data_IF_341454585043
#
_entry.id   IF_341454585043
#
_cell.length_a   1.000
_cell.length_b   1.000
_cell.length_c   1.000
_cell.angle_alpha   90.00
_cell.angle_beta   90.00
_cell.angle_gamma   90.00
#
_symmetry.space_group_name_H-M   'P 1'
#
loop_
_entity.id
_entity.type
_entity.pdbx_description
1 polymer ?
#
# COMPACT_ATOMS: atom_id res chain seq x y z
N UNK A 1 33.82 -42.66 25.26
CA UNK A 1 32.23 -42.87 24.99
C UNK A 1 32.26 -41.94 25.75
N UNK A 2 31.40 -40.54 25.19
CA UNK A 2 30.78 -40.66 24.24
C UNK A 2 30.47 -39.28 23.81
N UNK A 3 31.12 -39.40 22.52
CA UNK A 3 30.27 -38.10 21.41
C UNK A 3 28.88 -37.93 21.60
N UNK A 4 28.41 -36.69 21.77
CA UNK A 4 27.55 -36.10 21.84
C UNK A 4 27.14 -35.37 20.62
N UNK A 5 27.19 -35.99 19.71
CA UNK A 5 26.97 -35.17 18.08
C UNK A 5 25.70 -34.23 18.40
N UNK A 6 25.48 -33.02 18.78
CA UNK A 6 23.90 -32.29 18.29
C UNK A 6 23.50 -32.58 17.19
N UNK A 7 22.63 -32.91 16.55
CA UNK A 7 22.34 -33.21 15.94
C UNK A 7 21.29 -31.96 15.03
N UNK A 8 21.98 -31.07 14.40
CA UNK A 8 21.60 -29.28 14.08
C UNK A 8 20.76 -29.78 13.36
N UNK A 9 19.56 -29.84 13.49
CA UNK A 9 18.15 -29.79 12.55
C UNK A 9 18.34 -28.65 11.58
N UNK A 10 18.54 -29.26 10.16
CA UNK A 10 18.18 -28.40 8.93
C UNK A 10 17.56 -27.13 9.47
N UNK A 11 17.49 -25.51 9.27
CA UNK A 11 16.22 -24.85 9.22
C UNK A 11 15.58 -25.16 8.28
N UNK A 12 14.15 -25.17 8.31
CA UNK A 12 13.12 -25.01 7.13
C UNK A 12 13.39 -24.17 6.38
N UNK A 13 13.31 -24.09 5.56
CA UNK A 13 13.57 -22.56 4.21
C UNK A 13 12.35 -22.59 3.46
N UNK A 14 12.29 -20.74 3.03
CA UNK A 14 11.30 -20.65 2.32
C UNK A 14 11.33 -19.43 1.58
N UNK A 15 10.88 -19.41 0.58
CA UNK A 15 11.31 -18.57 -0.66
C UNK A 15 10.23 -17.57 -0.66
N UNK A 16 10.50 -16.49 -0.57
CA UNK A 16 9.56 -14.99 -0.88
C UNK A 16 9.66 -14.30 -1.88
N UNK A 17 8.49 -14.54 -2.81
CA UNK A 17 8.46 -13.50 -3.82
C UNK A 17 8.08 -12.09 -4.07
N UNK A 18 8.54 -10.93 -3.99
CA UNK A 18 8.18 -9.94 -4.08
C UNK A 18 9.25 -9.32 -2.84
N UNK A 19 10.11 -8.36 -2.77
CA UNK A 19 11.36 -7.92 -2.02
C UNK A 19 10.59 -6.20 -1.66
N UNK A 20 9.21 -6.15 -1.27
CA UNK A 20 8.43 -4.84 -0.70
C UNK A 20 8.08 -4.88 0.43
N UNK A 21 7.43 -4.34 1.17
CA UNK A 21 7.27 -4.20 2.58
C UNK A 21 6.39 -5.64 2.82
N UNK A 22 5.53 -6.03 2.32
CA UNK A 22 4.68 -7.07 2.74
C UNK A 22 5.81 -8.37 2.89
N UNK A 23 6.45 -8.42 1.46
CA UNK A 23 7.82 -9.36 1.52
C UNK A 23 8.76 -9.60 2.79
N UNK A 24 9.14 -8.36 2.82
CA UNK A 24 9.96 -8.07 4.05
C UNK A 24 9.78 -7.72 5.47
N UNK A 25 8.59 -7.90 5.71
CA UNK A 25 7.95 -8.30 6.58
C UNK A 25 7.52 -10.06 7.00
N UNK A 26 7.62 -10.69 6.20
CA UNK A 26 7.58 -12.16 5.81
C UNK A 26 8.42 -12.46 6.54
N UNK A 27 9.82 -11.89 5.78
CA UNK A 27 11.13 -12.12 5.32
C UNK A 27 12.23 -11.89 7.23
N UNK A 28 11.54 -10.55 7.43
CA UNK A 28 12.21 -10.79 8.82
C UNK A 28 11.41 -11.58 10.14
N UNK A 29 10.66 -11.54 10.00
CA UNK A 29 9.53 -12.68 10.93
C UNK A 29 9.75 -13.84 11.02
N UNK A 30 10.17 -14.65 10.15
CA UNK A 30 10.31 -15.80 9.58
C UNK A 30 11.56 -15.90 9.77
N UNK A 31 12.77 -15.39 9.65
CA UNK A 31 13.88 -15.47 10.08
C UNK A 31 14.45 -15.52 11.60
N UNK A 32 13.48 -14.25 11.94
CA UNK A 32 13.32 -14.51 13.75
C UNK A 32 12.87 -15.93 13.91
N UNK A 33 12.08 -16.38 13.55
CA UNK A 33 11.65 -17.76 14.23
C UNK A 33 12.21 -19.11 13.57
N UNK A 34 13.55 -18.83 12.90
CA UNK A 34 14.17 -20.01 12.87
C UNK A 34 14.03 -20.67 11.45
N UNK A 35 13.37 -19.97 10.42
CA UNK A 35 13.56 -20.02 8.99
C UNK A 35 14.95 -19.66 8.22
N UNK A 36 15.28 -20.30 7.03
CA UNK A 36 16.21 -20.22 6.24
C UNK A 36 15.34 -19.37 5.39
N UNK A 37 15.48 -18.53 4.78
CA UNK A 37 14.87 -17.35 3.73
C UNK A 37 15.80 -16.59 2.72
N UNK A 38 15.21 -16.91 1.60
CA UNK A 38 15.44 -16.20 0.43
C UNK A 38 14.23 -15.42 -0.16
N UNK A 39 14.90 -13.96 -0.31
CA UNK A 39 13.93 -13.40 -1.18
C UNK A 39 14.00 -12.74 -1.94
N UNK A 40 13.12 -13.06 -3.57
CA UNK A 40 13.55 -12.69 -4.80
C UNK A 40 12.67 -11.59 -5.17
N UNK A 41 13.41 -10.25 -5.57
CA UNK A 41 12.67 -9.04 -5.57
C UNK A 41 13.33 -8.88 -7.56
N UNK A 42 11.84 -8.44 -8.44
CA UNK A 42 12.07 -8.34 -9.95
C UNK A 42 13.03 -6.82 -9.96
N UNK A 43 13.24 -6.26 -9.41
CA UNK A 43 13.76 -4.74 -9.98
C UNK A 43 15.06 -5.12 -9.23
N UNK A 44 16.01 -5.12 -9.90
CA UNK A 44 17.79 -5.34 -10.22
C UNK A 44 18.46 -4.35 -9.18
N UNK A 45 17.80 -2.75 -8.88
CA UNK A 45 17.78 -1.72 -8.20
C UNK A 45 16.72 -1.30 -7.26
N UNK A 46 17.34 -0.70 -6.00
CA UNK A 46 16.88 -0.09 -4.94
C UNK A 46 15.39 0.39 -5.32
N UNK A 47 14.53 -0.16 -4.80
CA UNK A 47 13.43 0.61 -4.91
C UNK A 47 13.21 1.35 -4.22
N UNK A 48 12.22 2.21 -5.32
CA UNK A 48 12.20 3.81 -5.11
C UNK A 48 10.92 4.18 -4.82
N UNK A 49 10.36 5.02 -3.65
CA UNK A 49 9.00 5.71 -3.62
C UNK A 49 8.67 6.31 -4.51
N UNK A 50 7.54 5.78 -4.82
CA UNK A 50 6.77 7.06 -6.27
C UNK A 50 6.00 8.21 -5.07
N UNK A 51 6.39 8.66 -4.33
CA UNK A 51 5.51 9.29 -3.70
C UNK A 51 4.42 9.33 -2.46
N UNK A 52 4.37 7.74 -2.03
CA UNK A 52 3.59 7.27 -1.23
C UNK A 52 3.39 7.51 0.45
N UNK A 53 2.72 8.25 0.77
CA UNK A 53 2.14 8.79 2.32
C UNK A 53 1.71 7.29 2.91
N UNK A 54 2.35 6.87 4.18
CA UNK A 54 1.31 5.64 4.87
C UNK A 54 1.09 6.38 6.17
N UNK A 55 -0.16 5.75 6.47
CA UNK A 55 -0.72 5.64 7.92
C UNK A 55 -0.51 5.16 8.71
N UNK A 56 -0.06 5.34 9.84
CA UNK A 56 0.55 3.98 10.84
C UNK A 56 -0.69 4.05 11.51
N UNK A 57 -0.89 2.81 12.33
CA UNK A 57 -1.98 2.08 13.04
C UNK A 57 -1.25 1.18 14.08
N UNK A 58 -2.02 1.00 15.12
CA UNK A 58 -0.83 0.13 16.32
C UNK A 58 -0.37 -1.19 16.18
N UNK A 59 -1.35 -1.65 15.26
CA UNK A 59 -0.85 -2.73 14.70
C UNK A 59 0.40 -3.36 13.78
N UNK A 60 0.73 -2.14 13.26
CA UNK A 60 1.70 -1.96 12.15
C UNK A 60 3.12 -1.90 13.34
N UNK A 61 2.71 -0.98 14.15
CA UNK A 61 4.44 -0.79 15.48
C UNK A 61 4.46 -1.81 15.73
N UNK A 62 3.58 -2.83 16.33
CA UNK A 62 3.60 -4.27 17.00
C UNK A 62 4.49 -5.60 15.90
N UNK A 63 4.00 -5.01 14.59
CA UNK A 63 4.77 -6.00 13.68
C UNK A 63 5.74 -5.68 13.21
N UNK A 64 6.40 -4.17 12.88
CA UNK A 64 7.87 -3.80 12.66
C UNK A 64 8.58 -4.16 14.05
N UNK A 65 8.07 -3.64 15.67
CA UNK A 65 9.16 -4.18 16.63
C UNK A 65 8.95 -6.06 16.45
N UNK A 66 7.97 -7.09 15.95
CA UNK A 66 8.45 -8.02 16.25
C UNK A 66 9.95 -8.78 14.56
N UNK A 67 9.29 -7.87 13.65
CA UNK A 67 10.31 -7.76 12.19
C UNK A 67 12.04 -7.05 12.99
N UNK A 68 11.62 -6.85 14.15
CA UNK A 68 13.40 -6.72 15.31
C UNK A 68 13.55 -4.71 14.28
N UNK A 69 12.42 -4.35 13.88
CA UNK A 69 12.73 -2.80 13.75
C UNK A 69 12.69 -2.12 15.28
N UNK A 70 14.10 -1.31 15.52
CA UNK A 70 13.78 -0.22 16.63
C UNK A 70 13.01 0.96 15.75
N UNK A 71 12.05 1.36 16.98
CA UNK A 71 11.02 2.23 16.65
C UNK A 71 11.38 3.67 17.51
N UNK A 72 11.76 4.71 16.90
CA UNK A 72 12.05 5.87 17.52
C UNK A 72 10.90 7.28 17.33
N UNK A 73 11.04 8.32 17.88
CA UNK A 73 10.58 9.19 17.09
C UNK A 73 11.12 9.75 15.60
N UNK A 74 11.73 9.53 14.70
CA UNK A 74 12.22 9.38 13.69
C UNK A 74 11.34 8.13 12.65
N UNK A 75 10.21 7.62 12.92
CA UNK A 75 9.53 6.63 12.01
C UNK A 75 8.67 7.26 11.35
N UNK A 76 8.02 8.29 12.03
CA UNK A 76 7.08 9.15 10.95
C UNK A 76 7.35 10.42 11.67
N UNK A 77 6.35 11.39 11.11
CA UNK A 77 6.06 12.64 11.27
C UNK A 77 4.45 13.04 12.39
N UNK A 78 4.79 13.33 13.31
CA UNK A 78 3.56 13.14 14.33
C UNK A 78 2.12 14.51 13.70
N UNK A 79 1.23 13.77 13.61
CA UNK A 79 -0.20 15.16 13.54
C UNK A 79 -0.99 15.38 15.02
N UNK A 80 -1.63 15.82 15.00
CA UNK A 80 -2.16 16.20 16.35
C UNK A 80 -3.48 16.45 16.21
N UNK A 81 -4.31 16.65 15.11
CA UNK A 81 -5.40 16.97 14.63
C UNK A 81 -5.85 16.57 13.36
N UNK A 82 -7.07 16.48 12.67
CA UNK A 82 -7.76 16.70 11.28
C UNK A 82 -8.37 17.24 11.07
N UNK A 83 -8.38 17.55 10.00
CA UNK A 83 -9.20 19.34 9.71
C UNK A 83 -9.66 19.15 8.23
N UNK A 84 -11.13 19.73 7.55
CA UNK A 84 -11.39 19.92 6.71
C UNK A 84 -11.34 21.41 6.35
N UNK A 85 -10.88 21.84 5.11
CA UNK A 85 -10.85 23.00 4.28
C UNK A 85 -12.04 23.36 3.46
N UNK A 86 -12.50 23.94 3.54
CA UNK A 86 -13.49 24.29 2.50
C UNK A 86 -12.67 24.91 1.26
N UNK A 87 -13.52 25.58 0.35
CA UNK A 87 -12.86 25.96 -0.85
C UNK A 87 -12.17 27.29 -0.65
N UNK A 88 -13.12 27.91 -0.31
CA UNK A 88 -12.66 29.58 0.43
C UNK A 88 -11.22 29.38 1.14
N UNK A 89 -10.78 28.21 1.51
CA UNK A 89 -9.89 27.93 2.16
C UNK A 89 -10.52 28.43 3.81
N UNK A 90 -11.34 28.12 4.55
CA UNK A 90 -11.64 28.48 6.23
C UNK A 90 -12.02 26.82 6.36
N UNK A 91 -11.76 26.64 7.79
CA UNK A 91 -11.60 25.62 8.34
C UNK A 91 -13.18 25.27 8.62
N UNK A 92 -13.74 24.60 8.08
CA UNK A 92 -15.55 23.60 7.89
C UNK A 92 -15.08 22.67 9.51
N UNK A 93 -14.17 22.19 9.71
CA UNK A 93 -14.43 21.35 11.29
C UNK A 93 -13.15 20.54 11.56
N UNK A 94 -12.71 20.98 12.45
CA UNK A 94 -11.50 19.92 13.35
C UNK A 94 -11.87 19.59 14.26
N UNK A 95 -10.95 18.10 14.33
CA UNK A 95 -10.76 17.00 15.36
C UNK A 95 -9.82 16.61 15.78
N UNK A 96 -9.61 16.91 17.01
CA UNK A 96 -8.36 15.97 17.77
C UNK A 96 -8.26 14.65 17.75
N UNK A 97 -7.02 13.64 16.95
CA UNK A 97 -6.89 12.60 16.64
C UNK A 97 -5.38 12.06 16.08
N UNK A 98 -4.74 12.41 16.94
CA UNK A 98 -2.87 12.47 17.00
C UNK A 98 -2.66 11.00 16.22
N UNK A 99 -2.17 11.58 15.33
CA UNK A 99 -1.58 10.21 14.40
C UNK A 99 0.08 10.11 13.97
N UNK A 100 0.60 8.90 13.59
CA UNK A 100 2.00 9.02 13.34
C UNK A 100 1.53 9.17 11.27
N UNK A 101 2.35 9.65 10.72
CA UNK A 101 2.52 9.63 9.25
C UNK A 101 3.86 9.25 8.86
N UNK A 102 4.22 8.45 7.52
CA UNK A 102 5.35 7.80 7.20
C UNK A 102 5.19 8.08 6.01
N UNK A 103 6.41 7.82 5.53
CA UNK A 103 6.31 7.27 3.70
C UNK A 103 7.06 5.98 3.54
N UNK A 104 6.58 5.28 2.58
CA UNK A 104 6.87 3.87 2.32
C UNK A 104 8.33 4.17 1.95
N UNK A 105 9.23 5.01 1.14
CA UNK A 105 10.50 4.78 1.26
C UNK A 105 11.37 4.78 2.75
N UNK A 106 10.62 5.10 4.13
CA UNK A 106 11.42 5.13 5.28
C UNK A 106 11.27 4.02 6.01
N UNK A 107 9.48 3.18 5.47
CA UNK A 107 9.06 1.89 5.87
C UNK A 107 9.92 0.67 5.43
N UNK A 108 10.54 0.59 4.08
CA UNK A 108 11.35 -0.05 3.43
C UNK A 108 12.43 0.36 3.71
N UNK A 109 12.68 1.32 4.12
CA UNK A 109 14.22 1.22 4.30
C UNK A 109 14.85 0.83 6.31
N UNK A 110 14.04 1.17 7.03
CA UNK A 110 14.03 0.52 8.15
C UNK A 110 13.48 -1.58 8.17
N UNK A 111 12.74 -2.06 7.33
CA UNK A 111 12.83 -3.04 7.20
C UNK A 111 13.41 -3.89 6.58
N UNK A 112 14.28 -3.36 5.33
CA UNK A 112 15.55 -3.66 3.99
C UNK A 112 16.55 -3.69 5.75
N UNK A 113 16.99 -2.63 6.45
CA UNK A 113 17.97 -2.71 7.28
C UNK A 113 18.01 -3.76 8.08
N UNK A 114 16.90 -4.25 8.55
CA UNK A 114 16.24 -5.32 9.66
C UNK A 114 16.82 -6.81 8.69
N UNK A 115 16.95 -7.33 7.54
CA UNK A 115 17.28 -8.12 7.06
C UNK A 115 18.10 -8.01 6.38
N UNK A 116 19.47 -9.10 6.40
CA UNK A 116 20.64 -9.54 6.64
C UNK A 116 20.87 -9.49 4.37
N UNK A 117 21.69 -8.83 4.20
CA UNK A 117 21.83 -9.02 2.40
C UNK A 117 21.72 -10.62 1.80
N UNK A 118 22.48 -11.28 2.51
CA UNK A 118 22.21 -12.66 1.50
C UNK A 118 21.39 -13.01 1.97
N UNK A 119 20.33 -12.70 2.36
CA UNK A 119 18.57 -13.35 2.18
C UNK A 119 17.93 -12.35 0.69
N UNK A 120 18.52 -11.23 0.71
CA UNK A 120 17.67 -10.28 -0.68
C UNK A 120 18.40 -10.36 -1.68
N UNK A 121 18.07 -10.96 -2.94
CA UNK A 121 18.04 -11.30 -3.99
C UNK A 121 17.40 -10.52 -4.96
N UNK A 122 18.39 -9.03 -5.50
CA UNK A 122 17.30 -8.00 -6.53
C UNK A 122 17.79 -9.07 -8.16
N UNK A 123 16.79 -8.34 -8.92
CA UNK A 123 16.74 -8.80 -9.89
C UNK A 123 16.54 -10.10 -10.40
N UNK A 124 15.77 -10.45 -9.61
CA UNK A 124 15.23 -12.23 -9.24
C UNK A 124 14.16 -12.54 -9.65
N UNK A 125 13.94 -12.30 -11.30
CA UNK A 125 12.34 -12.10 -11.69
C UNK A 125 11.66 -13.42 -11.17
N UNK A 126 10.90 -13.70 -11.14
CA UNK A 126 10.36 -15.34 -10.59
C UNK A 126 8.75 -15.42 -11.41
N UNK A 127 8.91 -16.55 -12.43
CA UNK A 127 8.11 -16.36 -13.66
C UNK A 127 7.32 -17.70 -13.21
N UNK A 128 7.25 -18.93 -12.43
CA UNK A 128 6.17 -19.19 -11.97
C UNK A 128 6.41 -20.32 -10.87
N UNK A 129 5.63 -20.60 -10.33
CA UNK A 129 5.62 -21.36 -8.79
C UNK A 129 4.44 -22.30 -9.17
N UNK A 130 5.11 -23.81 -8.19
CA UNK A 130 4.92 -25.47 -8.66
C UNK A 130 5.02 -25.99 -7.05
N UNK A 131 3.26 -26.53 -6.37
CA UNK A 131 3.67 -27.50 -5.07
C UNK A 131 4.14 -28.78 -5.41
N UNK A 132 4.33 -29.44 -4.71
CA UNK A 132 5.26 -30.48 -4.37
C UNK A 132 5.05 -31.44 -3.23
N UNK A 133 5.00 -33.07 -3.42
CA UNK A 133 5.35 -33.44 -2.32
C UNK A 133 5.76 -32.79 -0.90
N UNK A 134 7.10 -32.71 -0.92
CA UNK A 134 8.09 -32.01 -0.42
C UNK A 134 8.43 -30.68 -0.48
N UNK A 135 8.67 -30.44 -1.08
CA UNK A 135 8.95 -29.25 -1.58
C UNK A 135 7.76 -28.49 -2.34
N UNK A 136 8.00 -26.62 -2.35
CA UNK A 136 7.68 -26.16 -3.51
C UNK A 136 8.88 -25.83 -4.21
N UNK A 137 8.30 -25.42 -5.73
CA UNK A 137 9.34 -24.75 -6.59
C UNK A 137 9.29 -23.74 -7.27
N UNK A 138 10.13 -23.01 -7.19
CA UNK A 138 10.15 -21.38 -8.14
C UNK A 138 11.07 -21.55 -8.90
N UNK A 139 10.15 -20.97 -10.76
CA UNK A 139 11.29 -20.91 -11.39
C UNK A 139 11.65 -19.33 -11.72
N UNK A 140 12.95 -18.92 -12.25
CA UNK A 140 13.45 -18.11 -12.31
C UNK A 140 13.33 -17.26 -13.87
N UNK A 141 13.52 -16.23 -14.35
CA UNK A 141 13.32 -15.73 -15.82
C UNK A 141 14.89 -15.88 -16.61
N UNK A 142 15.84 -15.98 -15.80
CA UNK A 142 17.02 -16.73 -16.07
C UNK A 142 17.25 -18.92 -16.26
N UNK A 143 16.56 -18.94 -16.01
CA UNK A 143 16.34 -20.10 -16.01
C UNK A 143 16.43 -21.57 -15.24
N UNK A 144 17.03 -20.72 -13.66
CA UNK A 144 17.28 -20.99 -12.75
C UNK A 144 16.07 -21.55 -11.94
N UNK A 145 16.01 -22.62 -11.00
CA UNK A 145 15.05 -23.25 -10.03
C UNK A 145 15.71 -23.64 -8.95
N UNK A 146 14.55 -23.22 -7.88
CA UNK A 146 14.99 -23.36 -6.22
C UNK A 146 14.16 -23.75 -5.41
N UNK A 147 13.78 -24.82 -4.76
CA UNK A 147 13.13 -25.51 -3.67
C UNK A 147 13.59 -25.01 -2.57
N UNK A 148 12.03 -25.01 -1.64
CA UNK A 148 11.88 -24.44 -0.43
C UNK A 148 11.10 -25.18 0.30
N UNK A 149 10.34 -25.74 1.49
CA UNK A 149 9.82 -26.15 2.25
C UNK A 149 7.75 -25.41 2.35
N UNK A 150 8.41 -23.87 1.59
CA UNK A 150 6.91 -23.08 1.58
C UNK A 150 7.74 -21.79 0.42
N UNK A 151 6.85 -21.51 -0.28
CA UNK A 151 7.15 -20.54 -1.01
C UNK A 151 6.07 -19.17 -0.52
N UNK A 152 6.40 -17.92 -0.05
CA UNK A 152 4.96 -16.62 0.19
C UNK A 152 5.39 -16.09 -1.08
N UNK A 153 4.23 -15.63 -1.93
CA UNK A 153 3.94 -14.46 -3.12
C UNK A 153 3.56 -13.53 -2.16
N UNK A 154 4.63 -12.16 -2.44
CA UNK A 154 4.36 -10.89 -1.76
C UNK A 154 4.56 -10.13 -3.11
N UNK A 155 4.55 -10.34 -4.02
CA UNK A 155 4.41 -9.97 -5.67
C UNK A 155 3.06 -8.10 -5.78
N UNK A 156 2.51 -8.23 -5.18
CA UNK A 156 2.23 -6.78 -4.86
C UNK A 156 0.57 -7.09 -5.78
N UNK A 157 0.09 -5.79 -6.37
CA UNK A 157 -1.70 -6.24 -6.62
C UNK A 157 -1.80 -6.50 -7.70
N UNK A 158 -0.77 -6.33 -8.47
CA UNK A 158 -0.25 -7.42 -10.09
C UNK A 158 0.14 -8.44 -9.99
N UNK A 159 0.00 -9.15 -8.84
CA UNK A 159 0.74 -10.73 -8.75
C UNK A 159 0.32 -11.19 -10.10
N UNK A 160 1.30 -11.53 -10.37
CA UNK A 160 1.26 -13.16 -11.59
C UNK A 160 1.47 -14.36 -10.90
N UNK A 161 2.01 -14.66 -9.89
CA UNK A 161 1.65 -15.93 -9.05
C UNK A 161 0.31 -15.99 -8.95
N UNK A 162 -0.64 -14.77 -8.46
CA UNK A 162 -2.01 -15.04 -7.99
C UNK A 162 -2.64 -15.27 -9.60
N UNK A 163 -2.62 -14.98 -10.62
CA UNK A 163 -2.88 -15.52 -11.95
C UNK A 163 -2.84 -16.81 -12.25
N UNK A 164 -1.82 -17.14 -12.21
CA UNK A 164 -1.34 -18.64 -12.40
C UNK A 164 -2.41 -19.59 -11.64
N UNK A 165 -2.21 -19.41 -9.80
CA UNK A 165 -2.89 -20.09 -9.15
C UNK A 165 -4.96 -19.87 -9.26
N UNK A 166 -5.10 -18.80 -9.46
CA UNK A 166 -6.50 -18.54 -9.68
C UNK A 166 -7.00 -17.46 -10.83
N UNK A 167 -7.20 -17.83 -11.93
CA UNK A 167 -6.83 -17.38 -13.24
C UNK A 167 -8.38 -16.73 -13.15
N UNK A 168 -9.11 -16.86 -13.05
CA UNK A 168 -10.41 -15.81 -12.65
C UNK A 168 -10.28 -14.82 -12.31
N UNK A 169 -9.82 -14.63 -10.97
CA UNK A 169 -9.56 -13.63 -10.18
C UNK A 169 -9.04 -12.22 -10.72
N UNK A 170 -9.66 -11.30 -10.88
CA UNK A 170 -9.91 -10.59 -11.79
C UNK A 170 -9.53 -8.78 -10.89
N UNK A 171 -8.76 -7.72 -11.11
CA UNK A 171 -8.45 -6.05 -10.59
C UNK A 171 -9.91 -5.94 -11.15
N UNK A 172 -10.86 -5.36 -10.08
CA UNK A 172 -11.81 -4.39 -10.68
C UNK A 172 -11.68 -3.09 -10.08
N UNK A 173 -11.67 -2.27 -11.36
CA UNK A 173 -11.75 -0.76 -11.52
C UNK A 173 -12.94 -0.57 -11.03
N UNK A 174 -12.53 0.59 -9.76
CA UNK A 174 -13.18 0.91 -8.83
C UNK A 174 -14.03 2.13 -9.39
N UNK A 175 -13.54 2.74 -10.36
CA UNK A 175 -14.80 3.94 -11.42
C UNK A 175 -13.89 4.81 -11.15
N UNK A 176 -13.19 5.07 -10.55
CA UNK A 176 -12.11 6.77 -9.74
C UNK A 176 -10.31 6.32 -10.23
N UNK A 177 -10.36 7.53 -10.51
CA UNK A 177 -8.52 7.22 -10.34
C UNK A 177 -8.11 8.22 -8.59
N UNK A 178 -6.95 8.11 -8.49
CA UNK A 178 -6.39 8.95 -7.66
C UNK A 178 -4.74 9.69 -7.89
N UNK A 179 -4.48 11.09 -8.30
CA UNK A 179 -3.97 11.81 -8.36
C UNK A 179 -3.16 11.94 -7.05
N UNK A 180 -1.62 11.68 -7.23
CA UNK A 180 -0.60 11.36 -5.78
C UNK A 180 0.68 11.98 -6.32
N UNK A 181 1.32 12.79 -5.30
CA UNK A 181 2.92 13.45 -5.43
C UNK A 181 2.96 14.44 -3.81
N UNK A 182 4.27 13.98 -3.34
CA UNK A 182 4.78 15.15 -2.92
C UNK A 182 5.28 16.17 -3.39
N UNK A 183 5.16 17.24 -1.85
CA UNK A 183 5.65 18.11 -1.96
C UNK A 183 6.90 18.88 -0.88
N UNK A 184 7.94 18.92 -1.08
CA UNK A 184 9.11 19.41 -0.43
C UNK A 184 8.74 20.74 0.60
N UNK A 185 8.66 20.56 2.05
CA UNK A 185 7.76 21.59 2.70
C UNK A 185 8.29 22.95 2.77
N UNK A 186 9.69 23.23 2.32
CA UNK A 186 10.10 24.53 2.33
C UNK A 186 9.54 25.12 0.66
N UNK A 187 8.86 24.26 0.04
CA UNK A 187 8.43 24.92 -1.29
C UNK A 187 7.12 25.19 -1.33
N UNK A 188 6.51 25.34 -0.23
CA UNK A 188 5.14 25.51 0.00
C UNK A 188 5.17 27.05 1.04
N UNK A 189 4.14 27.65 0.75
CA UNK A 189 4.10 29.18 1.50
C UNK A 189 4.05 29.29 3.18
N UNK A 190 3.99 30.13 3.61
CA UNK A 190 4.09 30.14 5.26
C UNK A 190 2.79 29.72 5.60
N UNK A 191 1.47 30.03 5.11
CA UNK A 191 -0.06 30.51 5.37
C UNK A 191 0.07 29.00 5.05
N UNK A 192 0.18 28.34 4.12
CA UNK A 192 -0.09 26.36 3.25
C UNK A 192 0.43 26.32 4.50
N UNK A 193 2.18 26.08 5.22
CA UNK A 193 2.69 25.20 5.63
C UNK A 193 1.88 25.38 7.23
N UNK A 194 1.55 26.60 8.07
CA UNK A 194 1.16 26.64 9.28
C UNK A 194 -0.42 26.13 9.33
N UNK A 195 -1.16 25.70 8.11
CA UNK A 195 -2.55 25.27 7.84
C UNK A 195 -2.15 23.50 7.96
N UNK A 196 -1.42 23.20 7.26
CA UNK A 196 -1.39 21.75 6.66
C UNK A 196 -0.51 20.65 7.24
N UNK A 197 0.91 21.35 8.15
CA UNK A 197 2.00 20.52 8.70
C UNK A 197 1.96 19.47 10.14
N UNK A 198 0.85 20.08 10.74
CA UNK A 198 0.46 19.72 12.11
C UNK A 198 -0.92 18.76 11.90
N UNK A 199 -1.17 18.63 10.90
CA UNK A 199 -2.53 18.33 10.87
C UNK A 199 -3.14 16.90 9.61
N UNK A 200 -3.96 15.98 9.95
CA UNK A 200 -4.31 15.22 8.21
C UNK A 200 -5.06 16.03 7.84
N UNK A 201 -5.18 16.82 6.92
CA UNK A 201 -5.80 17.49 5.96
C UNK A 201 -6.72 16.99 5.07
N UNK A 202 -8.08 17.33 4.51
CA UNK A 202 -9.30 16.83 3.99
C UNK A 202 -9.74 18.10 2.88
N UNK A 203 -10.19 17.94 1.80
CA UNK A 203 -11.22 18.99 0.75
C UNK A 203 -11.97 18.24 0.27
N UNK A 204 -13.07 18.92 0.63
CA UNK A 204 -14.37 18.08 -0.16
C UNK A 204 -15.04 18.83 -0.89
N UNK A 205 -14.75 18.98 -2.55
CA UNK A 205 -15.19 19.96 -3.54
C UNK A 205 -16.70 18.56 -3.84
N UNK A 206 -17.30 18.80 -4.52
CA UNK A 206 -18.00 18.01 -5.36
C UNK A 206 -17.84 17.45 -6.43
N UNK A 207 -18.39 16.02 -6.14
CA UNK A 207 -18.08 15.04 -6.86
C UNK A 207 -16.33 14.10 -6.34
N UNK A 208 -15.13 14.94 -5.62
CA UNK A 208 -14.25 14.99 -5.44
C UNK A 208 -13.73 14.97 -4.15
N UNK A 209 -12.56 14.20 -3.85
CA UNK A 209 -12.03 14.28 -2.47
C UNK A 209 -10.86 14.08 -2.14
N UNK A 210 -10.34 15.19 -1.94
CA UNK A 210 -8.88 15.64 -1.56
C UNK A 210 -8.63 15.30 -0.15
N UNK A 211 -7.60 14.42 0.27
CA UNK A 211 -6.75 15.04 1.79
C UNK A 211 -5.14 14.46 1.38
N UNK A 212 -4.31 15.06 2.32
CA UNK A 212 -2.92 15.22 2.76
C UNK A 212 -2.70 15.06 3.71
N UNK A 213 -1.13 14.93 4.15
CA UNK A 213 -0.71 15.03 5.38
C UNK A 213 1.07 14.99 5.21
N UNK A 214 1.79 15.66 6.26
CA UNK A 214 3.51 15.43 6.06
C UNK A 214 3.76 14.03 6.23
N UNK A 215 4.54 14.19 5.58
CA UNK A 215 5.60 12.73 5.50
C UNK A 215 7.02 12.82 5.75
N UNK A 216 7.90 11.51 5.88
CA UNK A 216 9.36 12.08 6.03
C UNK A 216 9.93 12.33 4.62
N UNK A 217 10.76 13.96 4.63
CA UNK A 217 11.03 13.91 3.48
C UNK A 217 12.35 12.99 2.92
N UNK A 218 13.41 14.10 1.96
CA UNK A 218 14.65 13.54 1.82
C UNK A 218 15.70 12.87 2.58
N UNK A 219 15.88 11.66 2.62
CA UNK A 219 16.81 10.92 3.40
C UNK A 219 16.37 10.79 4.34
N UNK A 220 15.05 10.04 4.63
CA UNK A 220 14.17 9.95 5.64
C UNK A 220 14.02 11.23 7.30
N UNK A 221 14.30 12.43 6.41
CA UNK A 221 14.03 13.42 7.93
C UNK A 221 12.82 13.58 8.03
N UNK A 222 12.74 13.70 9.58
CA UNK A 222 11.32 14.23 9.62
C UNK A 222 11.80 15.49 10.59
N UNK A 223 12.54 16.10 10.69
CA UNK A 223 12.81 17.24 10.93
C UNK A 223 11.77 18.82 10.30
N UNK A 224 11.27 19.71 11.02
CA UNK A 224 10.35 20.68 10.12
C UNK A 224 11.26 21.13 9.59
N UNK A 225 11.24 21.69 8.11
CA UNK A 225 11.66 22.11 6.88
C UNK A 225 12.60 21.48 5.95
N UNK A 226 12.42 20.14 6.63
CA UNK A 226 13.45 19.08 5.68
C UNK A 226 12.18 17.80 5.00
N UNK A 227 10.85 18.23 5.69
CA UNK A 227 9.75 17.14 5.40
C UNK A 227 9.54 17.37 4.09
N UNK A 228 8.21 16.56 3.65
CA UNK A 228 7.55 16.52 2.53
C UNK A 228 6.02 16.35 3.00
N UNK A 229 5.16 17.09 2.25
CA UNK A 229 3.63 16.48 2.30
C UNK A 229 3.21 15.92 1.37
N UNK A 230 2.51 14.89 1.59
CA UNK A 230 1.69 13.78 1.01
C UNK A 230 0.34 14.49 0.33
N UNK A 231 -0.27 14.46 -0.99
CA UNK A 231 -1.34 14.15 -1.14
C UNK A 231 -2.10 12.95 -2.33
N UNK A 232 -3.18 12.67 -1.91
CA UNK A 232 -4.29 11.99 -2.45
C UNK A 232 -5.34 12.82 -2.85
N UNK A 233 -5.68 12.66 -4.23
CA UNK A 233 -7.17 14.05 -4.80
C UNK A 233 -7.54 12.41 -5.76
N UNK A 234 -8.81 11.97 -4.98
CA UNK A 234 -9.84 10.71 -5.83
C UNK A 234 -10.57 11.66 -6.88
N UNK A 235 -10.69 11.38 -8.01
CA UNK A 235 -11.41 11.55 -9.25
C UNK A 235 -12.33 10.67 -9.88
N UNK A 236 -13.88 11.13 -9.95
CA UNK A 236 -14.76 9.81 -10.59
C UNK A 236 -13.91 10.01 -11.83
N UNK A 237 -13.64 9.03 -12.39
CA UNK A 237 -13.63 9.05 -13.91
C UNK A 237 -14.09 7.30 -14.22
N UNK A 238 -14.81 7.68 -15.39
CA UNK A 238 -15.38 6.50 -16.24
C UNK A 238 -15.08 5.53 -16.79
N UNK A 239 -14.85 4.06 -17.04
CA UNK A 239 -14.08 3.13 -18.15
C UNK A 239 -14.38 3.37 -19.00
N UNK A 240 -14.93 3.71 -19.89
CA UNK A 240 -15.37 3.21 -20.83
C UNK A 240 -15.07 4.70 -22.16
N UNK A 241 -15.02 5.79 -21.34
CA UNK A 241 -14.68 7.06 -21.83
C UNK A 241 -13.38 7.10 -21.37
N UNK A 242 -13.62 8.12 -19.91
CA UNK A 242 -11.89 9.22 -19.83
C UNK A 242 -10.92 8.16 -19.36
N UNK A 243 -10.91 7.31 -18.61
CA UNK A 243 -9.92 6.08 -18.08
C UNK A 243 -8.95 5.75 -19.51
N UNK A 244 -9.44 5.42 -20.45
CA UNK A 244 -9.27 5.00 -21.70
C UNK A 244 -8.37 6.05 -22.32
N UNK A 245 -8.69 7.39 -21.89
CA UNK A 245 -8.21 8.42 -22.62
C UNK A 245 -6.77 9.11 -21.50
N UNK A 246 -7.21 8.99 -20.42
CA UNK A 246 -5.79 9.71 -19.53
C UNK A 246 -5.15 8.12 -19.68
N UNK A 247 -5.04 7.27 -19.59
CA UNK A 247 -4.50 5.78 -19.82
C UNK A 247 -3.51 6.12 -21.35
N UNK A 248 -3.51 6.86 -22.23
CA UNK A 248 -2.98 6.84 -23.68
C UNK A 248 -2.00 7.67 -23.79
N UNK A 249 -1.02 7.53 -23.87
CA UNK A 249 0.68 8.52 -23.90
C UNK A 249 0.65 9.48 -25.47
N UNK A 250 1.59 9.90 -25.46
CA UNK A 250 1.52 11.16 -26.50
C UNK A 250 1.42 10.76 -27.78
N UNK A 251 2.11 9.08 -28.36
CA UNK A 251 2.44 8.30 -29.03
C UNK A 251 1.04 7.56 -29.25
N UNK A 252 -0.28 8.12 -29.08
CA UNK A 252 -1.12 7.09 -29.29
C UNK A 252 -1.39 5.68 -28.60
N UNK A 253 -0.07 5.76 -27.70
CA UNK A 253 -0.56 4.18 -27.13
C UNK A 253 -1.08 3.90 -25.58
N UNK A 254 -1.92 3.37 -25.31
CA UNK A 254 -2.76 3.08 -23.87
C UNK A 254 -2.30 2.19 -23.60
N UNK A 255 -1.94 2.32 -22.12
CA UNK A 255 -1.23 1.30 -21.49
C UNK A 255 -2.44 0.72 -20.27
N UNK A 256 -2.27 -0.34 -19.88
CA UNK A 256 -3.18 -1.17 -19.15
C UNK A 256 -3.14 -0.89 -17.64
N UNK A 257 -3.73 -0.78 -16.97
CA UNK A 257 -3.79 -0.63 -15.47
C UNK A 257 -2.54 0.19 -14.84
N UNK A 258 -3.02 1.61 -15.84
CA UNK A 258 -1.78 2.79 -14.69
C UNK A 258 -0.65 3.11 -16.17
N UNK A 259 -0.14 4.44 -16.04
CA UNK A 259 0.53 4.81 -17.09
C UNK A 259 1.72 5.34 -16.49
N UNK A 260 3.05 5.28 -16.94
CA UNK A 260 4.34 5.34 -15.99
C UNK A 260 4.37 7.32 -15.99
N UNK A 261 4.45 7.82 -14.93
CA UNK A 261 4.20 9.28 -14.82
C UNK A 261 4.93 9.99 -15.85
N UNK A 262 6.42 9.90 -16.44
CA UNK A 262 7.08 10.62 -17.36
C UNK A 262 6.16 10.45 -18.53
N UNK A 263 5.35 9.89 -18.96
CA UNK A 263 4.52 9.70 -19.93
C UNK A 263 2.77 9.89 -20.20
N UNK A 264 2.76 10.74 -18.74
CA UNK A 264 1.39 11.00 -18.33
C UNK A 264 1.43 12.64 -19.55
N UNK A 265 0.29 12.74 -20.39
CA UNK A 265 0.82 13.69 -21.12
C UNK A 265 0.57 15.52 -21.07
N UNK A 266 1.36 16.54 -21.31
CA UNK A 266 0.85 17.63 -20.80
C UNK A 266 -0.17 18.38 -20.69
N UNK A 267 -0.90 18.07 -21.59
CA UNK A 267 -2.03 18.85 -21.02
C UNK A 267 -3.17 17.99 -19.91
N UNK A 268 -2.89 16.48 -19.88
CA UNK A 268 -3.50 15.92 -18.71
C UNK A 268 -3.20 16.98 -16.95
N UNK A 269 -1.96 16.78 -17.09
CA UNK A 269 -0.96 17.91 -16.24
C UNK A 269 -1.88 18.92 -16.35
N UNK A 270 -2.33 19.89 -17.51
CA UNK A 270 -2.46 21.08 -17.08
C UNK A 270 -4.29 21.44 -16.65
N UNK A 271 -4.61 20.25 -17.32
CA UNK A 271 -5.90 19.97 -16.70
C UNK A 271 -6.10 19.47 -15.48
N UNK A 272 -5.41 18.98 -14.49
CA UNK A 272 -5.36 18.68 -12.88
C UNK A 272 -5.11 20.07 -12.69
N UNK A 273 -4.04 20.53 -13.10
CA UNK A 273 -3.34 22.17 -12.07
C UNK A 273 -4.99 23.09 -12.35
N UNK A 274 -5.36 22.84 -13.44
CA UNK A 274 -6.42 23.86 -13.58
C UNK A 274 -7.63 23.27 -12.40
N UNK A 275 -8.08 22.26 -12.58
CA UNK A 275 -9.09 21.65 -11.99
C UNK A 275 -8.70 21.83 -9.74
N UNK A 276 -7.31 22.11 -10.07
CA UNK A 276 -6.85 21.73 -8.40
C UNK A 276 -6.88 23.43 -8.07
N UNK A 277 -7.25 24.90 -8.79
CA UNK A 277 -6.77 26.27 -8.76
C UNK A 277 -8.76 26.19 -8.29
N UNK A 278 -9.88 25.69 -9.02
CA UNK A 278 -10.84 25.83 -9.36
C UNK A 278 -11.05 25.03 -8.04
N UNK A 279 -11.00 23.89 -8.05
CA UNK A 279 -12.18 22.85 -7.17
C UNK A 279 -11.75 23.00 -5.57
N UNK A 280 -10.39 23.29 -5.28
CA UNK A 280 -9.56 22.95 -4.05
C UNK A 280 -9.80 23.88 -3.48
N UNK A 281 -9.39 23.80 -1.93
CA UNK A 281 -9.07 24.92 -0.93
C UNK A 281 -7.66 25.50 -1.36
N UNK A 282 -7.27 26.99 -1.53
CA UNK A 282 -5.86 27.37 -2.05
C UNK A 282 -4.57 26.43 -1.48
N UNK A 283 -4.72 25.97 0.04
CA UNK A 283 -3.91 25.11 0.43
C UNK A 283 -3.65 24.64 -0.35
N UNK A 284 -4.48 23.33 -0.48
CA UNK A 284 -4.36 22.04 -1.58
C UNK A 284 -4.19 22.82 -3.05
N UNK A 285 -4.83 23.66 -3.13
CA UNK A 285 -4.28 23.69 -4.75
C UNK A 285 -2.53 24.37 -5.06
N UNK A 286 -2.47 24.50 -3.90
CA UNK A 286 -0.54 25.10 -3.53
C UNK A 286 -0.04 23.74 -3.84
N UNK A 287 -0.40 23.08 -2.99
CA UNK A 287 0.11 21.35 -2.73
C UNK A 287 0.35 20.59 -4.27
N UNK A 288 -1.11 20.68 -4.99
CA UNK A 288 -0.78 19.81 -6.29
C UNK A 288 -0.46 20.96 -7.19
N UNK A 289 -0.33 21.96 -7.74
CA UNK A 289 0.45 22.72 -8.50
C UNK A 289 2.10 22.49 -7.89
N UNK A 290 2.56 22.79 -6.91
CA UNK A 290 4.03 22.14 -6.68
C UNK A 290 4.41 21.11 -6.84
N UNK A 291 3.44 20.28 -7.08
CA UNK A 291 4.11 18.79 -6.76
C UNK A 291 5.06 18.57 -8.40
N UNK A 292 6.31 18.11 -8.20
CA UNK A 292 7.43 18.64 -9.26
C UNK A 292 6.86 17.21 -10.04
N UNK A 293 6.50 15.93 -9.51
CA UNK A 293 6.49 14.77 -10.11
C UNK A 293 4.75 13.94 -9.99
N UNK A 294 3.69 14.92 -10.34
CA UNK A 294 2.35 14.09 -10.07
C UNK A 294 2.31 13.05 -10.59
N UNK A 295 1.84 12.38 -9.84
CA UNK A 295 0.99 10.75 -11.10
C UNK A 295 -0.49 10.50 -10.70
N UNK A 296 -1.09 9.89 -11.56
CA UNK A 296 -2.67 8.99 -10.95
C UNK A 296 -2.58 7.78 -11.45
N UNK A 297 -3.44 7.26 -10.32
CA UNK A 297 -3.13 5.62 -10.29
C UNK A 297 -4.78 5.28 -10.22
N UNK A 298 -5.23 4.62 -11.30
CA UNK A 298 -6.81 4.01 -11.30
C UNK A 298 -6.86 3.07 -10.36
N UNK A 299 -8.30 3.17 -9.79
CA UNK A 299 -8.20 2.75 -8.15
C UNK A 299 -8.90 1.19 -8.37
N UNK A 300 -7.95 0.41 -7.83
CA UNK A 300 -8.89 -1.30 -7.95
C UNK A 300 -9.05 -1.90 -6.89
N UNK A 301 -9.37 -2.95 -6.42
CA UNK A 301 -9.66 -3.36 -5.66
C UNK A 301 -10.09 -5.20 -5.95
N UNK A 302 -9.51 -6.13 -4.96
CA UNK A 302 -9.64 -7.34 -5.41
C UNK A 302 -9.99 -8.28 -3.69
N UNK A 303 -10.50 -9.26 -4.38
CA UNK A 303 -10.77 -10.31 -3.40
C UNK A 303 -10.21 -11.78 -3.60
N UNK A 304 -9.25 -12.63 -3.05
CA UNK A 304 -8.93 -14.27 -2.74
C UNK A 304 -10.30 -15.25 -2.18
N UNK A 305 -10.59 -16.29 -2.93
CA UNK A 305 -11.80 -17.60 -1.95
C UNK A 305 -10.89 -17.75 -1.00
N UNK A 306 -8.89 -18.23 -1.21
CA UNK A 306 -8.25 -18.58 -0.58
C UNK A 306 -6.95 -18.12 -0.36
N UNK A 307 -5.70 -18.23 0.31
CA UNK A 307 -4.31 -17.76 0.49
C UNK A 307 -3.74 -18.62 0.32
N UNK A 308 -4.34 -19.99 0.86
CA UNK A 308 -2.91 -21.36 0.46
C UNK A 308 -3.16 -22.06 -0.50
N UNK A 309 -2.06 -22.82 -1.48
CA UNK A 309 -2.32 -23.46 -2.66
C UNK A 309 -1.14 -24.71 -1.85
N UNK A 310 -1.39 -25.65 -0.99
CA UNK A 310 -0.36 -26.68 -0.79
C UNK A 310 1.18 -25.96 -0.02
N UNK A 311 2.37 -25.76 -0.16
CA UNK A 311 3.00 -25.03 -0.03
C UNK A 311 3.36 -23.72 -0.40
N UNK A 312 2.69 -23.29 -1.33
CA UNK A 312 2.30 -21.74 -1.70
C UNK A 312 1.43 -21.09 -0.99
N UNK A 313 1.45 -19.89 -0.59
CA UNK A 313 0.42 -18.79 0.60
C UNK A 313 0.87 -17.07 -0.29
N UNK A 314 -0.49 -16.48 -0.61
CA UNK A 314 -0.33 -15.32 -1.39
C UNK A 314 -0.61 -14.77 0.22
N UNK A 315 0.29 -13.25 0.15
CA UNK A 315 0.57 -12.50 1.02
C UNK A 315 0.27 -10.54 0.39
N UNK A 316 -0.38 -10.22 1.37
CA UNK A 316 -0.76 -8.89 1.55
C UNK A 316 -1.43 -7.96 -0.02
N UNK A 317 -1.00 -7.72 -0.74
CA UNK A 317 -1.98 -6.98 -2.49
C UNK A 317 -1.82 -7.90 -3.14
N UNK A 318 -1.19 -9.40 -3.12
CA UNK A 318 -0.76 -10.13 -3.75
C UNK A 318 -2.43 -11.15 -3.60
N UNK A 319 -2.73 -11.21 -2.30
CA UNK A 319 -3.78 -11.61 -2.07
C UNK A 319 -5.00 -10.74 -2.07
N UNK A 320 -5.06 -9.69 -1.45
CA UNK A 320 -6.03 -8.80 -0.95
C UNK A 320 -5.95 -7.70 -1.23
N UNK A 321 -6.81 -6.76 -2.82
CA UNK A 321 -6.38 -5.62 -2.64
C UNK A 321 -7.33 -4.26 -2.00
N UNK A 322 -7.15 -3.59 -1.13
CA UNK A 322 -7.97 -2.40 -0.52
C UNK A 322 -7.63 -1.25 -1.17
N UNK A 323 -8.88 -0.58 -1.48
CA UNK A 323 -8.89 0.60 -2.00
C UNK A 323 -8.18 1.58 -0.53
N UNK A 324 -7.31 2.74 -0.77
CA UNK A 324 -6.83 3.48 -0.39
C UNK A 324 -7.23 4.38 0.89
N UNK A 325 -8.40 4.32 0.99
CA UNK A 325 -9.47 5.16 1.82
C UNK A 325 -8.83 4.09 3.54
N UNK A 326 -9.13 3.01 3.21
CA UNK A 326 -8.59 2.55 4.73
C UNK A 326 -7.50 2.45 5.21
N UNK A 327 -6.37 3.03 4.54
CA UNK A 327 -4.95 3.46 5.24
C UNK A 327 -4.38 2.10 5.53
N UNK A 328 -4.97 1.05 5.10
CA UNK A 328 -4.54 -0.46 5.86
C UNK A 328 -3.79 -1.09 4.88
N UNK A 329 -3.44 -1.20 3.50
CA UNK A 329 -2.12 -1.61 2.57
C UNK A 329 -1.29 -2.34 3.56
N UNK A 330 -0.04 -1.50 4.28
CA UNK A 330 0.39 -2.16 5.03
C UNK A 330 0.43 -2.94 6.12
N UNK A 331 -0.63 -2.22 7.45
CA UNK A 331 -0.78 -2.69 7.97
C UNK A 331 -1.49 -4.30 7.86
N UNK A 332 -2.21 -4.37 7.05
CA UNK A 332 -2.67 -5.44 6.36
C UNK A 332 -1.88 -6.72 6.04
N UNK A 333 -0.85 -6.12 5.23
CA UNK A 333 0.12 -6.98 5.04
C UNK A 333 1.35 -7.57 6.05
N UNK A 334 1.56 -6.68 6.64
CA UNK A 334 2.04 -7.01 8.15
C UNK A 334 1.46 -7.87 9.16
N UNK A 335 -0.21 -7.60 9.21
CA UNK A 335 -0.96 -8.65 9.78
C UNK A 335 -1.24 -9.47 9.38
N UNK A 336 -0.97 -10.14 7.70
CA UNK A 336 -0.68 -11.50 7.49
C UNK A 336 0.75 -12.10 7.40
N UNK A 337 1.69 -11.34 7.60
CA UNK A 337 3.14 -12.09 8.16
C UNK A 337 3.31 -12.59 9.60
N UNK A 338 2.56 -11.70 10.34
CA UNK A 338 2.07 -12.43 11.95
C UNK A 338 1.43 -13.48 11.79
N UNK A 339 0.44 -13.51 11.18
CA UNK A 339 -0.61 -14.69 11.07
C UNK A 339 0.09 -15.81 10.54
N UNK A 340 0.91 -15.61 9.59
CA UNK A 340 1.65 -16.85 8.86
C UNK A 340 2.45 -17.43 9.51
N UNK A 341 3.14 -16.06 10.51
CA UNK A 341 4.43 -16.79 11.28
C UNK A 341 3.59 -17.13 12.73
N UNK A 342 2.54 -16.87 13.18
CA UNK A 342 2.02 -17.51 14.08
C UNK A 342 1.83 -19.27 13.60
N UNK A 343 1.05 -18.93 12.84
CA UNK A 343 0.71 -20.11 12.02
C UNK A 343 1.27 -21.76 12.05
N UNK A 344 2.45 -21.06 11.53
CA UNK A 344 3.82 -21.96 11.31
C UNK A 344 4.36 -22.42 12.95
N UNK A 345 4.09 -21.65 14.04
CA UNK A 345 5.24 -21.92 15.21
C UNK A 345 3.84 -22.64 15.88
N UNK A 346 2.77 -23.06 15.60
CA UNK A 346 1.55 -23.22 16.11
C UNK A 346 1.49 -24.52 15.57
N UNK A 347 1.53 -24.77 14.20
CA UNK A 347 1.78 -26.25 13.33
C UNK A 347 2.86 -26.62 12.85
N UNK A 348 3.38 -27.81 13.19
CA UNK A 348 4.63 -28.32 12.29
C UNK A 348 4.85 -28.63 11.16
N UNK A 349 3.35 -28.98 10.44
CA UNK A 349 3.04 -29.31 8.85
C UNK A 349 2.51 -28.33 8.32
N UNK A 350 3.83 -27.83 7.31
CA UNK A 350 3.63 -26.90 6.44
C UNK A 350 2.09 -26.28 5.86
N UNK A 351 1.47 -27.54 4.90
CA UNK A 351 0.49 -27.38 4.60
C UNK A 351 -1.18 -27.12 5.67
N UNK A 352 -0.41 -27.65 6.26
CA UNK A 352 -1.96 -27.06 7.73
C UNK A 352 -1.14 -26.18 8.20
N UNK A 353 -0.42 -25.18 8.48
CA UNK A 353 0.23 -24.27 9.24
C UNK A 353 -0.56 -22.84 8.02
N UNK A 354 -0.26 -23.36 6.43
CA UNK A 354 -0.40 -22.65 5.57
C UNK A 354 -2.20 -22.37 5.26
N UNK A 355 -2.63 -23.29 5.26
CA UNK A 355 -4.19 -23.57 5.21
C UNK A 355 -4.76 -22.95 6.60
N UNK A 356 -4.20 -22.99 7.58
CA UNK A 356 -5.22 -22.22 8.87
C UNK A 356 -4.65 -20.72 8.75
N UNK A 357 -3.82 -20.37 8.13
CA UNK A 357 -3.35 -18.92 7.76
C UNK A 357 -4.44 -18.57 7.00
N UNK A 358 -4.47 -19.56 5.80
CA UNK A 358 -5.66 -19.05 4.40
C UNK A 358 -6.93 -18.99 5.34
N UNK A 359 -7.30 -19.65 6.10
CA UNK A 359 -8.77 -19.76 6.59
C UNK A 359 -9.04 -18.49 7.29
N UNK A 360 -8.03 -17.77 8.52
CA UNK A 360 -8.29 -17.06 8.98
C UNK A 360 -7.79 -15.85 8.36
N UNK A 361 -6.88 -15.44 7.48
CA UNK A 361 -6.53 -14.06 7.09
C UNK A 361 -7.51 -13.98 5.62
N UNK A 362 -8.05 -14.63 5.18
CA UNK A 362 -9.03 -14.65 4.31
C UNK A 362 -10.26 -14.21 4.74
N UNK A 363 -10.62 -13.98 6.11
CA UNK A 363 -11.85 -13.39 6.22
C UNK A 363 -11.52 -12.18 6.66
N UNK A 364 -10.24 -11.93 7.01
CA UNK A 364 -9.95 -10.38 7.51
C UNK A 364 -9.50 -9.58 6.00
N UNK A 365 -9.16 -10.58 5.19
CA UNK A 365 -8.75 -9.66 4.09
C UNK A 365 -10.17 -9.03 3.37
N UNK A 366 -11.48 -9.65 3.10
CA UNK A 366 -12.76 -9.55 2.59
C UNK A 366 -13.05 -8.58 3.55
N UNK A 367 -12.92 -8.84 4.80
CA UNK A 367 -13.90 -7.72 6.07
C UNK A 367 -12.85 -6.03 5.71
N UNK A 368 -11.48 -5.77 5.53
CA UNK A 368 -10.94 -4.85 5.15
C UNK A 368 -11.45 -4.45 3.56
N UNK A 369 -11.77 -5.41 2.32
CA UNK A 369 -11.59 -5.02 1.09
C UNK A 369 -13.39 -3.97 1.23
N UNK A 370 -14.13 -4.98 1.76
CA UNK A 370 -15.26 -4.63 1.97
C UNK A 370 -15.57 -3.19 2.30
N UNK A 371 -14.84 -2.82 4.45
CA UNK A 371 -14.54 -1.67 4.47
C UNK A 371 -13.86 -0.34 3.82
N UNK A 372 -13.46 -1.08 2.94
CA UNK A 372 -12.47 0.02 1.72
C UNK A 372 -13.47 0.26 0.70
N UNK A 373 -14.11 -0.54 0.26
CA UNK A 373 -15.33 -0.34 -0.69
C UNK A 373 -16.72 0.67 -0.14
N UNK A 374 -16.93 0.55 1.20
CA UNK A 374 -17.61 1.51 1.72
C UNK A 374 -17.18 2.66 1.77
N UNK A 375 -16.05 2.81 2.23
CA UNK A 375 -15.38 4.35 2.15
C UNK A 375 -15.46 4.96 0.97
N UNK A 376 -14.90 3.60 -0.42
CA UNK A 376 -14.80 4.14 -1.86
C UNK A 376 -16.34 5.06 -2.18
N UNK A 377 -17.36 4.32 -1.52
CA UNK A 377 -18.81 4.20 -2.06
C UNK A 377 -18.80 5.56 -2.94
N UNK A 378 -18.49 6.77 -2.19
CA UNK A 378 -18.74 7.93 -2.51
C UNK A 378 -18.38 8.42 -4.03
N UNK A 379 -17.09 8.07 -4.03
CA UNK A 379 -16.54 7.97 -5.80
C UNK A 379 -17.28 7.37 -6.89
N UNK A 380 -17.95 6.43 -6.31
CA UNK A 380 -18.42 5.53 -7.12
C UNK A 380 -19.91 5.73 -7.66
N UNK A 381 -20.13 6.57 -6.45
CA UNK A 381 -22.16 7.21 -6.29
C UNK A 381 -21.82 8.41 -7.71
N UNK A 382 -20.64 9.02 -8.08
CA UNK A 382 -20.79 9.95 -8.91
C UNK A 382 -20.63 9.88 -10.00
N UNK A 383 -20.33 8.44 -10.53
CA UNK A 383 -20.62 7.73 -12.14
C UNK A 383 -22.62 7.12 -12.18
N UNK A 384 -22.98 7.02 -11.15
CA UNK A 384 -24.21 6.32 -11.03
C UNK A 384 -25.50 7.08 -11.56
N UNK A 385 -26.48 6.53 -11.30
CA UNK A 385 -27.84 8.02 -11.14
C UNK A 385 -27.52 9.06 -10.49
N UNK A 386 -28.82 9.79 -10.92
CA UNK A 386 -28.57 11.15 -10.17
C UNK A 386 -28.78 10.80 -8.27
N UNK A 387 -30.06 10.19 -7.89
CA UNK A 387 -30.50 9.47 -7.03
C UNK A 387 -29.05 9.14 -5.77
N UNK A 388 -28.53 7.94 -6.63
CA UNK A 388 -27.45 7.38 -5.52
C UNK A 388 -26.24 8.77 -5.35
N UNK A 389 -25.79 9.52 -6.43
CA UNK A 389 -25.34 10.98 -6.18
C UNK A 389 -25.88 11.82 -5.26
N UNK A 390 -27.10 11.87 -4.79
CA UNK A 390 -27.37 12.62 -4.23
C UNK A 390 -27.03 12.46 -2.69
N UNK A 391 -28.10 11.01 -2.54
CA UNK A 391 -27.49 10.45 -1.64
C UNK A 391 -26.27 10.02 -1.46
N UNK A 392 -25.32 10.25 -1.92
CA UNK A 392 -24.10 9.65 -1.26
C UNK A 392 -23.62 11.45 -0.84
N UNK A 393 -23.45 12.55 -1.54
CA UNK A 393 -23.83 13.61 -0.91
C UNK A 393 -24.18 13.87 0.02
N UNK A 394 -25.24 13.69 0.94
CA UNK A 394 -26.38 14.21 1.90
C UNK A 394 -25.47 13.60 3.20
N UNK A 395 -24.63 12.28 3.43
CA UNK A 395 -24.18 11.65 4.37
C UNK A 395 -22.38 11.93 4.27
N UNK A 396 -22.14 12.70 2.94
CA UNK A 396 -20.51 12.62 3.05
C UNK A 396 -20.15 14.08 3.66
N UNK A 397 -20.51 14.02 5.34
CA UNK A 397 -19.98 15.59 6.02
C UNK A 397 -18.09 15.46 6.52
N UNK A 398 -18.00 16.79 6.63
CA UNK A 398 -16.94 16.93 7.31
C UNK A 398 -16.03 15.86 7.98
N UNK A 399 -17.06 15.58 9.00
CA UNK A 399 -17.20 15.13 10.20
C UNK A 399 -17.10 13.39 10.18
N UNK A 400 -17.81 12.92 9.30
CA UNK A 400 -17.87 11.86 8.83
C UNK A 400 -16.77 11.40 7.74
N UNK A 401 -16.19 11.81 7.08
CA UNK A 401 -14.76 11.85 6.37
C UNK A 401 -13.65 11.78 7.50
N UNK A 402 -13.52 12.50 8.37
CA UNK A 402 -12.49 12.63 8.93
C UNK A 402 -12.33 11.61 10.12
N UNK A 403 -13.60 10.91 10.55
CA UNK A 403 -13.64 9.85 11.95
C UNK A 403 -13.43 8.40 10.99
N UNK A 404 -13.64 8.58 9.35
CA UNK A 404 -13.49 7.11 9.05
C UNK A 404 -12.40 6.86 8.41
N UNK A 405 -11.92 8.02 7.23
CA UNK A 405 -10.67 7.60 6.49
C UNK A 405 -9.73 7.37 7.39
N UNK A 406 -8.96 6.38 6.54
CA UNK A 406 -7.54 6.23 7.37
C UNK A 406 -7.35 5.88 9.00
N UNK A 407 -8.59 5.26 9.50
CA UNK A 407 -8.60 5.27 10.67
C UNK A 407 -8.80 3.97 10.75
N UNK A 408 -7.95 2.97 12.14
CA UNK A 408 -8.77 1.74 12.62
C UNK A 408 -9.79 1.28 12.19
N UNK A 409 -10.56 0.26 11.58
CA UNK A 409 -11.38 -0.09 11.91
C UNK A 409 -11.37 -1.68 13.12
N UNK A 410 -12.02 -2.09 13.82
CA UNK A 410 -12.04 -3.15 14.41
C UNK A 410 -12.48 -4.54 13.82
N UNK A 411 -11.75 -5.32 13.07
CA UNK A 411 -11.92 -6.12 12.28
C UNK A 411 -11.92 -7.80 12.68
#
# INVERSE_FOLDING_TARGET
MTNASAFFKARPKAIIVGGSLGGLFAANLLTRNGWDVDVFERVPDELAGRGAGIVTHPELFDALKSAGVVIDDSIGVKVLSRVTLGQDGSVLSERSLPQTLTAWAKMYHVLRSALPDCHYHSGGTVTSVEDGPEHATVSLSDGSIHEADMVIAADGFKSEIRGQLLPDVKLEYAGYIAWRGLVDEMSLSKPTRDALFDKFAFCLPPHEQILGYPVAGQGNSTTPGERRYNFVWYRATSEDADLPDLLTDASGKRWSGGIPPTLIRPEVLADMEEAATTLLAPQFAEVVTRAKQPLFQPIFDLEVPRMAFGRIALLGDAAFVARPHCGMGVTKAAGDAMALTAALTSEADVRRALAEYSRIRTQVGAAIVQHARHLGAYMQAQLKNETDRVMAERYRTPEAVMRETAVPARF
#
